data_IF_227159078382
#
_entry.id   IF_227159078382
#
_cell.length_a   1.000
_cell.length_b   1.000
_cell.length_c   1.000
_cell.angle_alpha   90.00
_cell.angle_beta   90.00
_cell.angle_gamma   90.00
#
_symmetry.space_group_name_H-M   'P 1'
#
loop_
_entity.id
_entity.type
_entity.pdbx_description
1 polymer ?
#
# COMPACT_ATOMS: atom_id res chain seq x y z
N UNK A 1 -16.85 0.16 14.17
CA UNK A 1 -17.05 -1.31 13.08
C UNK A 1 -15.59 -1.82 12.97
N UNK A 2 -16.38 -3.33 13.19
CA UNK A 2 -14.87 -4.23 13.90
C UNK A 2 -14.02 -4.71 12.45
N UNK A 3 -12.48 -4.39 12.92
CA UNK A 3 -11.91 -5.01 12.47
C UNK A 3 -11.96 -6.51 12.03
N UNK A 4 -11.79 -6.97 10.82
CA UNK A 4 -11.72 -8.72 10.43
C UNK A 4 -11.82 -8.74 9.28
N UNK A 5 -10.20 -8.94 9.43
CA UNK A 5 -9.67 -9.50 7.89
C UNK A 5 -9.67 -10.59 7.56
N UNK A 6 -10.36 -11.61 7.76
CA UNK A 6 -10.70 -12.91 7.62
C UNK A 6 -11.75 -12.75 6.73
N UNK A 7 -12.74 -12.08 7.39
CA UNK A 7 -14.04 -11.34 6.86
C UNK A 7 -13.58 -10.82 5.08
N UNK A 8 -12.93 -10.13 5.48
CA UNK A 8 -12.37 -9.24 4.03
C UNK A 8 -12.03 -10.05 3.25
N UNK A 9 -10.72 -10.82 3.57
CA UNK A 9 -10.45 -11.72 3.03
C UNK A 9 -11.32 -12.79 1.88
N UNK A 10 -12.23 -13.26 2.74
CA UNK A 10 -13.27 -13.98 2.05
C UNK A 10 -14.12 -12.90 1.02
N UNK A 11 -14.13 -12.31 1.70
CA UNK A 11 -15.13 -11.37 0.56
C UNK A 11 -14.12 -11.03 -1.03
N UNK A 12 -12.94 -10.73 -0.78
CA UNK A 12 -11.84 -10.37 -2.17
C UNK A 12 -12.24 -11.55 -2.40
N UNK A 13 -11.71 -12.79 -1.96
CA UNK A 13 -11.67 -13.99 -2.90
C UNK A 13 -13.02 -14.49 -3.81
N UNK A 14 -13.91 -14.17 -3.32
CA UNK A 14 -15.54 -14.57 -3.96
C UNK A 14 -15.43 -13.15 -4.82
N UNK A 15 -15.49 -12.09 -4.72
CA UNK A 15 -15.51 -11.53 -5.77
C UNK A 15 -14.68 -11.32 -6.48
N UNK A 16 -13.41 -11.73 -6.35
CA UNK A 16 -12.39 -11.50 -7.11
C UNK A 16 -11.62 -10.07 -8.31
N UNK A 17 -11.62 -8.64 -7.34
CA UNK A 17 -11.93 -7.48 -7.76
C UNK A 17 -10.31 -7.83 -8.66
N UNK A 18 -10.88 -6.44 -9.05
CA UNK A 18 -9.84 -6.04 -10.26
C UNK A 18 -9.15 -4.71 -10.39
N UNK A 19 -7.94 -5.34 -9.59
CA UNK A 19 -6.93 -4.07 -9.31
C UNK A 19 -5.88 -3.30 -9.90
N UNK A 20 -6.06 -2.15 -10.81
CA UNK A 20 -5.31 -1.75 -12.34
C UNK A 20 -4.03 -1.19 -11.47
N UNK A 21 -2.90 -1.56 -11.55
CA UNK A 21 -1.59 -0.85 -11.12
C UNK A 21 -0.73 -0.57 -12.28
N UNK A 22 -0.81 1.38 -11.60
CA UNK A 22 0.36 1.46 -12.43
C UNK A 22 1.16 1.70 -11.85
N UNK A 23 2.65 0.18 -12.26
CA UNK A 23 3.23 0.43 -11.30
C UNK A 23 4.73 0.86 -11.82
N UNK A 24 5.90 0.53 -11.11
CA UNK A 24 7.14 0.65 -11.26
C UNK A 24 7.70 -0.96 -12.45
N UNK A 25 8.86 -0.73 -13.26
CA UNK A 25 9.05 -1.70 -13.85
C UNK A 25 9.47 -2.82 -13.29
N UNK A 26 10.60 -2.42 -12.01
CA UNK A 26 10.87 -3.78 -11.09
C UNK A 26 10.64 -4.56 -10.92
N UNK A 27 9.06 -3.87 -10.18
CA UNK A 27 7.65 -5.34 -9.24
C UNK A 27 6.36 -4.97 -10.18
N UNK A 28 6.69 -4.95 -11.28
CA UNK A 28 5.15 -5.03 -12.03
C UNK A 28 5.05 -6.90 -11.94
N UNK A 29 5.83 -7.56 -11.88
CA UNK A 29 5.55 -9.10 -12.16
C UNK A 29 5.50 -9.53 -10.42
N UNK A 30 6.31 -9.13 -9.87
CA UNK A 30 5.98 -9.04 -8.14
C UNK A 30 4.73 -8.93 -7.31
N UNK A 31 4.02 -7.91 -8.07
CA UNK A 31 2.89 -7.63 -7.12
C UNK A 31 2.11 -8.16 -7.98
N UNK A 32 1.92 -8.36 -9.84
CA UNK A 32 0.72 -9.38 -10.45
C UNK A 32 0.44 -10.37 -9.50
N UNK A 33 1.76 -10.88 -9.10
CA UNK A 33 2.11 -12.46 -8.83
C UNK A 33 1.34 -12.32 -7.09
N UNK A 34 1.41 -11.39 -6.41
CA UNK A 34 0.95 -11.22 -4.92
C UNK A 34 -0.51 -10.72 -4.99
N UNK A 35 -0.59 -10.36 -5.98
CA UNK A 35 -2.34 -10.16 -6.07
C UNK A 35 -3.24 -11.47 -6.88
N UNK A 36 -2.91 -11.81 -7.38
CA UNK A 36 -3.09 -13.34 -7.69
C UNK A 36 -3.17 -13.88 -6.98
N UNK A 37 -1.81 -14.58 -5.76
CA UNK A 37 -1.76 -15.50 -5.30
C UNK A 37 -3.03 -14.68 -3.59
N UNK A 38 -2.79 -13.74 -3.55
CA UNK A 38 -4.19 -13.35 -3.07
C UNK A 38 -5.52 -13.86 -2.93
N UNK A 39 -6.03 -13.68 -4.42
CA UNK A 39 -7.23 -14.06 -4.76
C UNK A 39 -7.85 -12.45 -5.67
N UNK A 40 -7.41 -11.78 -5.83
CA UNK A 40 -7.66 -11.06 -6.56
C UNK A 40 -7.08 -11.25 -8.01
N UNK A 41 -7.65 -10.19 -8.93
CA UNK A 41 -7.07 -9.85 -10.54
C UNK A 41 -6.71 -8.76 -10.71
N UNK A 42 -5.04 -9.13 -11.19
CA UNK A 42 -4.00 -7.76 -11.71
C UNK A 42 -4.26 -7.14 -13.00
N UNK A 43 -4.16 -5.97 -13.37
CA UNK A 43 -4.19 -5.20 -14.84
C UNK A 43 -2.64 -4.26 -14.73
N UNK A 44 -2.19 -4.51 -15.67
CA UNK A 44 -0.92 -3.16 -15.43
C UNK A 44 -0.70 -2.24 -16.61
N UNK A 45 -1.96 -1.88 -17.11
CA UNK A 45 -2.67 -0.66 -18.24
C UNK A 45 -1.75 0.34 -17.50
N UNK A 46 -0.64 0.90 -18.62
CA UNK A 46 -0.34 1.97 -18.32
C UNK A 46 -0.44 2.99 -19.40
N UNK A 47 -0.65 2.75 -20.66
CA UNK A 47 -0.80 3.31 -21.75
C UNK A 47 -1.48 4.55 -21.30
N UNK A 48 -1.61 5.86 -21.63
CA UNK A 48 -2.17 7.11 -21.47
C UNK A 48 -3.48 6.94 -22.63
N UNK A 49 -3.52 5.65 -23.67
CA UNK A 49 -5.11 5.70 -24.39
C UNK A 49 -5.84 4.89 -24.13
N UNK A 50 -5.25 3.75 -22.73
CA UNK A 50 -6.92 2.93 -22.41
C UNK A 50 -6.88 3.14 -20.32
N UNK A 51 -5.86 4.21 -19.94
CA UNK A 51 -5.68 3.67 -18.55
C UNK A 51 -7.22 4.48 -18.29
N UNK A 52 -7.58 5.22 -18.57
CA UNK A 52 -9.45 5.76 -17.63
C UNK A 52 -10.35 5.00 -18.05
N UNK A 53 -10.07 4.31 -19.43
CA UNK A 53 -11.17 3.25 -19.71
C UNK A 53 -10.70 1.76 -18.48
N UNK A 54 -9.66 1.31 -18.78
CA UNK A 54 -9.03 0.60 -17.50
C UNK A 54 -9.82 0.35 -16.31
N UNK A 55 -9.42 2.19 -15.79
CA UNK A 55 -9.49 1.97 -14.36
C UNK A 55 -11.23 1.79 -14.01
N UNK A 56 -12.02 2.13 -14.79
CA UNK A 56 -13.24 2.20 -14.82
C UNK A 56 -13.79 0.75 -14.69
N UNK A 57 -13.16 -0.60 -15.11
CA UNK A 57 -13.12 -1.68 -14.57
C UNK A 57 -12.75 -2.21 -13.30
N UNK A 58 -12.14 -1.50 -13.00
CA UNK A 58 -11.44 -1.77 -11.67
C UNK A 58 -12.17 -1.66 -10.39
N UNK A 59 -11.94 -2.10 -9.06
CA UNK A 59 -12.60 -2.36 -8.12
C UNK A 59 -11.32 -1.22 -6.89
N UNK A 60 -10.23 -0.78 -7.51
CA UNK A 60 -9.03 -0.41 -7.08
C UNK A 60 -8.21 0.29 -7.60
N UNK A 61 -7.17 1.74 -7.68
CA UNK A 61 -6.23 1.52 -8.46
C UNK A 61 -5.05 1.83 -7.98
N UNK A 62 -4.05 1.52 -7.93
CA UNK A 62 -2.51 1.42 -7.35
C UNK A 62 -1.43 2.30 -8.39
N UNK A 63 -1.38 3.85 -7.66
CA UNK A 63 -0.14 4.62 -8.49
C UNK A 63 1.06 3.98 -7.63
N UNK A 64 2.27 4.19 -7.72
CA UNK A 64 3.33 3.57 -7.76
C UNK A 64 4.73 3.99 -8.42
N UNK A 65 5.52 5.22 -8.49
CA UNK A 65 6.21 6.01 -8.78
C UNK A 65 7.57 5.45 -8.87
N UNK A 66 8.19 4.55 -8.64
CA UNK A 66 9.18 3.80 -8.54
C UNK A 66 10.23 3.72 -9.97
N UNK A 67 9.81 3.82 -11.00
CA UNK A 67 10.24 4.28 -12.09
C UNK A 67 9.81 5.25 -13.04
N UNK A 68 10.17 6.21 -13.03
CA UNK A 68 9.06 7.41 -13.32
C UNK A 68 9.74 8.01 -15.27
N UNK A 69 8.67 8.20 -15.47
CA UNK A 69 8.84 8.95 -16.80
C UNK A 69 7.84 9.80 -17.13
N UNK A 70 8.12 11.05 -17.81
CA UNK A 70 7.06 12.18 -18.04
C UNK A 70 5.60 11.44 -18.36
N UNK A 71 5.20 10.55 -19.93
CA UNK A 71 4.10 9.75 -20.01
C UNK A 71 3.62 8.86 -19.21
N UNK A 72 4.11 8.53 -18.45
CA UNK A 72 4.08 7.41 -17.00
C UNK A 72 3.06 8.38 -15.90
N UNK A 73 3.67 9.47 -15.52
CA UNK A 73 3.07 10.47 -14.59
C UNK A 73 1.79 11.52 -15.11
N UNK A 74 1.65 11.17 -16.83
CA UNK A 74 0.74 11.98 -17.21
C UNK A 74 -0.60 10.68 -16.67
N UNK A 75 -0.49 9.24 -17.02
CA UNK A 75 -1.53 8.48 -17.11
C UNK A 75 -1.47 8.14 -15.87
N UNK A 76 -0.75 7.93 -14.81
CA UNK A 76 -1.37 8.28 -13.79
C UNK A 76 -2.22 8.96 -13.09
N UNK A 77 -2.13 10.61 -14.05
CA UNK A 77 -2.86 11.56 -13.31
C UNK A 77 -4.30 11.42 -13.96
N UNK A 78 -4.13 10.75 -15.30
CA UNK A 78 -5.58 10.63 -15.70
C UNK A 78 -6.61 9.50 -15.24
N UNK A 79 -5.85 8.34 -14.87
CA UNK A 79 -6.15 7.33 -14.37
C UNK A 79 -6.90 7.52 -13.11
N UNK A 80 -6.04 7.93 -12.56
CA UNK A 80 -6.37 9.24 -11.08
C UNK A 80 -7.95 9.88 -11.07
N UNK A 81 -7.89 10.57 -11.88
CA UNK A 81 -8.92 11.56 -12.23
C UNK A 81 -9.98 10.85 -12.50
N UNK A 82 -10.39 9.76 -13.42
CA UNK A 82 -11.11 8.72 -14.36
C UNK A 82 -11.47 8.09 -12.98
N UNK A 83 -10.69 7.49 -12.05
CA UNK A 83 -10.85 6.92 -10.64
C UNK A 83 -11.88 7.50 -9.99
N UNK A 84 -11.04 8.93 -9.38
CA UNK A 84 -12.41 9.67 -8.78
C UNK A 84 -13.12 10.07 -9.23
N UNK A 85 -13.74 10.42 -10.28
CA UNK A 85 -15.09 10.40 -10.75
C UNK A 85 -15.82 9.49 -11.23
N UNK A 86 -15.32 7.76 -11.24
CA UNK A 86 -16.18 6.51 -10.60
C UNK A 86 -16.21 6.22 -9.36
N UNK A 87 -15.40 7.14 -8.45
CA UNK A 87 -15.46 6.72 -6.96
C UNK A 87 -14.88 5.16 -6.47
N UNK A 88 -13.73 5.60 -7.61
CA UNK A 88 -12.92 3.81 -7.31
C UNK A 88 -11.39 4.59 -6.26
N UNK A 89 -11.36 3.64 -5.30
CA UNK A 89 -10.24 4.17 -4.22
C UNK A 89 -9.21 3.90 -5.25
N UNK A 90 -7.89 5.11 -4.29
CA UNK A 90 -6.78 5.02 -4.98
C UNK A 90 -5.55 4.89 -4.12
N UNK A 91 -4.93 3.95 -4.07
CA UNK A 91 -3.37 4.00 -2.92
C UNK A 91 -2.55 4.35 -4.11
N UNK A 92 -1.30 5.47 -3.38
CA UNK A 92 -0.21 6.05 -3.86
C UNK A 92 0.60 5.45 -2.86
N UNK A 93 1.99 4.76 -3.75
CA UNK A 93 2.98 4.61 -3.14
C UNK A 93 4.07 5.69 -3.34
N UNK A 94 4.50 6.40 -2.40
CA UNK A 94 5.85 7.89 -3.12
C UNK A 94 6.95 7.17 -2.58
N UNK A 95 7.42 6.21 -3.82
CA UNK A 95 8.94 5.06 -3.72
C UNK A 95 9.78 6.32 -3.95
N UNK A 96 10.50 6.48 -3.11
CA UNK A 96 11.83 7.59 -2.95
C UNK A 96 11.23 8.96 -3.26
N UNK A 97 10.57 9.51 -2.78
CA UNK A 97 9.64 11.17 -2.53
C UNK A 97 10.58 11.30 -1.21
N UNK A 98 11.67 12.30 -1.39
CA UNK A 98 12.77 12.72 -1.04
C UNK A 98 14.08 12.40 -1.34
N UNK A 99 14.21 11.72 -2.03
CA UNK A 99 15.87 10.97 -2.55
C UNK A 99 15.63 11.84 -4.05
N UNK A 100 14.52 12.39 -4.57
CA UNK A 100 15.13 13.24 -5.63
C UNK A 100 13.88 14.23 -5.75
N UNK A 101 14.27 15.43 -6.39
CA UNK A 101 13.24 16.47 -6.36
C UNK A 101 12.21 16.38 -7.47
N UNK A 102 12.25 15.62 -8.16
CA UNK A 102 11.75 15.04 -9.61
C UNK A 102 10.76 13.74 -8.92
N UNK A 103 11.08 13.08 -7.75
CA UNK A 103 10.31 11.99 -7.15
C UNK A 103 9.38 12.94 -6.18
N UNK A 104 9.48 13.78 -5.75
CA UNK A 104 9.03 14.43 -4.22
C UNK A 104 7.65 15.67 -5.34
N UNK A 105 8.33 15.91 -6.23
CA UNK A 105 7.14 17.24 -6.89
C UNK A 105 6.36 16.04 -7.88
N UNK A 106 6.70 15.22 -7.84
CA UNK A 106 6.18 14.51 -8.55
C UNK A 106 4.78 13.50 -7.89
N UNK A 107 5.21 13.46 -6.81
CA UNK A 107 4.06 12.96 -6.03
C UNK A 107 3.02 14.17 -5.56
N UNK A 108 4.00 15.16 -5.01
CA UNK A 108 3.11 16.37 -4.99
C UNK A 108 1.75 16.77 -5.78
N UNK A 109 2.60 16.48 -7.37
CA UNK A 109 2.10 17.07 -8.63
C UNK A 109 0.38 15.85 -8.44
N UNK A 110 0.94 14.78 -8.11
CA UNK A 110 -0.26 13.88 -7.89
C UNK A 110 -1.38 13.74 -6.77
N UNK A 111 -0.63 14.34 -5.98
CA UNK A 111 -1.96 14.65 -4.79
C UNK A 111 -2.38 15.82 -5.00
N UNK A 112 -1.71 16.82 -5.46
CA UNK A 112 -2.96 18.02 -5.57
C UNK A 112 -3.68 17.70 -6.93
N UNK A 113 -3.47 16.73 -7.53
CA UNK A 113 -4.59 16.68 -8.96
C UNK A 113 -5.29 15.42 -8.82
N UNK A 114 -5.32 14.73 -7.72
CA UNK A 114 -5.96 12.97 -7.29
C UNK A 114 -6.42 13.04 -5.89
N UNK A 115 -7.52 12.73 -5.53
CA UNK A 115 -7.85 12.35 -4.49
C UNK A 115 -7.43 10.81 -3.89
N UNK A 116 -6.55 11.07 -3.28
CA UNK A 116 -5.71 9.40 -2.82
C UNK A 116 -6.48 9.20 -2.13
N UNK A 117 -7.06 7.88 -1.89
CA UNK A 117 -7.58 6.94 -0.27
C UNK A 117 -6.75 6.84 0.49
N UNK A 118 -5.83 6.25 -0.13
CA UNK A 118 -4.00 5.75 0.85
C UNK A 118 -3.36 6.17 0.23
N UNK A 119 -2.47 6.95 1.11
CA UNK A 119 -0.81 6.96 1.08
C UNK A 119 -0.19 6.39 1.99
N UNK A 120 0.54 5.21 0.74
CA UNK A 120 1.25 4.07 1.27
C UNK A 120 2.89 4.42 1.53
N UNK A 121 3.76 4.56 2.33
CA UNK A 121 4.90 5.24 2.23
C UNK A 121 6.05 4.54 3.37
N UNK A 122 7.64 4.64 3.34
CA UNK A 122 7.99 4.72 4.87
C UNK A 122 8.00 5.76 5.48
N UNK A 123 8.57 6.00 6.60
CA UNK A 123 8.52 7.24 7.41
C UNK A 123 9.57 8.27 6.65
N UNK A 124 10.44 7.65 5.84
CA UNK A 124 11.09 9.09 5.51
C UNK A 124 10.74 9.65 3.95
N UNK A 125 9.68 8.18 3.41
CA UNK A 125 8.68 9.29 2.06
C UNK A 125 7.54 10.16 2.79
N UNK A 126 7.20 9.49 3.96
CA UNK A 126 6.09 10.03 4.19
C UNK A 126 6.06 11.63 5.07
N UNK A 127 7.09 12.01 5.74
CA UNK A 127 7.79 12.68 6.29
C UNK A 127 8.23 14.05 5.08
N UNK A 128 9.02 13.99 4.36
CA UNK A 128 9.05 14.34 3.09
C UNK A 128 8.32 15.25 2.48
N UNK A 129 6.56 14.57 2.28
CA UNK A 129 5.34 15.29 1.79
C UNK A 129 4.87 16.00 2.91
N UNK A 130 5.00 15.56 4.46
CA UNK A 130 4.16 16.14 4.98
C UNK A 130 4.90 17.81 5.69
N UNK A 131 5.90 17.74 4.71
CA UNK A 131 7.45 19.32 5.25
C UNK A 131 7.77 19.05 6.60
N UNK A 132 7.91 18.22 7.18
CA UNK A 132 8.51 17.42 8.39
C UNK A 132 10.15 17.91 7.61
N UNK A 133 10.87 18.55 7.96
CA UNK A 133 12.32 19.09 7.71
C UNK A 133 13.11 17.55 8.33
N UNK A 134 13.64 16.57 7.78
CA UNK A 134 15.24 16.28 9.36
C UNK A 134 15.69 17.49 9.85
N UNK A 135 15.66 18.56 9.37
CA UNK A 135 16.99 19.27 9.74
C UNK A 135 16.00 19.84 11.19
N UNK A 136 15.04 19.73 11.30
CA UNK A 136 14.02 20.31 12.18
C UNK A 136 14.01 19.41 13.40
N UNK A 137 15.22 19.66 14.75
CA UNK A 137 14.94 19.44 16.60
C UNK A 137 13.58 18.41 16.46
N UNK A 138 13.58 17.24 16.56
CA UNK A 138 12.52 16.69 16.32
C UNK A 138 12.03 15.75 15.64
N UNK A 139 13.09 15.16 14.62
CA UNK A 139 13.34 14.09 13.52
C UNK A 139 13.86 12.84 14.59
N UNK A 140 15.26 13.28 15.38
CA UNK A 140 15.94 12.48 16.01
C UNK A 140 15.09 11.84 17.26
N UNK A 141 13.87 12.25 17.50
CA UNK A 141 12.72 11.68 17.97
C UNK A 141 12.12 10.60 17.13
N UNK A 142 11.56 11.26 15.96
CA UNK A 142 10.89 10.46 14.82
C UNK A 142 11.59 9.17 14.40
N UNK A 143 13.48 9.11 14.57
CA UNK A 143 13.83 7.94 14.35
C UNK A 143 13.76 6.64 15.67
N UNK A 144 12.53 6.93 16.73
CA UNK A 144 13.08 6.23 17.99
C UNK A 144 11.70 5.23 17.90
N UNK A 145 10.56 4.89 17.00
CA UNK A 145 9.02 3.92 17.21
C UNK A 145 7.96 5.03 17.46
N UNK A 146 7.86 5.95 18.47
CA UNK A 146 6.86 6.82 19.01
C UNK A 146 6.37 7.86 18.10
N UNK A 147 7.03 7.91 17.48
CA UNK A 147 7.27 9.12 16.09
C UNK A 147 6.20 8.66 15.03
N UNK A 148 5.98 7.25 14.47
CA UNK A 148 5.61 7.10 13.22
C UNK A 148 4.41 6.93 13.12
N UNK A 149 3.43 6.83 14.55
CA UNK A 149 1.79 6.92 15.19
C UNK A 149 2.06 8.35 14.90
N UNK A 150 2.77 9.80 15.72
CA UNK A 150 2.32 11.06 15.25
C UNK A 150 2.55 11.42 13.77
N UNK A 151 3.50 10.47 13.15
CA UNK A 151 3.76 11.09 11.58
C UNK A 151 2.53 10.59 10.64
N UNK A 152 1.94 9.62 10.95
CA UNK A 152 0.79 8.50 10.28
C UNK A 152 -0.66 9.35 10.80
N UNK A 153 -0.67 10.33 11.61
CA UNK A 153 -1.69 10.91 12.58
C UNK A 153 -1.45 12.75 11.11
N UNK A 154 -0.25 13.48 11.94
CA UNK A 154 -0.11 14.47 10.70
C UNK A 154 -0.14 14.14 9.42
N UNK A 155 0.22 13.24 8.72
CA UNK A 155 0.13 13.09 7.56
C UNK A 155 -1.69 13.01 6.98
N UNK A 156 -1.91 11.88 7.76
CA UNK A 156 -4.06 12.08 7.29
C UNK A 156 -4.75 13.31 8.16
N UNK A 157 -3.95 13.95 9.06
CA UNK A 157 -4.93 15.18 8.92
C UNK A 157 -4.87 16.02 7.57
N UNK A 158 -3.02 16.43 7.80
CA UNK A 158 -2.96 17.68 6.60
C UNK A 158 -2.99 17.57 5.15
N UNK A 159 -3.07 16.24 4.94
CA UNK A 159 -3.56 15.16 3.26
C UNK A 159 -5.35 15.06 3.08
N UNK A 160 -5.40 15.05 4.41
CA UNK A 160 -6.96 14.41 4.06
C UNK A 160 -7.22 13.22 3.65
N UNK A 161 -6.36 12.13 3.76
CA UNK A 161 -6.49 10.62 3.12
C UNK A 161 -6.48 10.33 4.62
N UNK A 162 -5.91 8.73 3.83
CA UNK A 162 -5.68 7.59 4.92
C UNK A 162 -3.74 7.67 4.84
N UNK A 163 -3.25 7.90 5.97
CA UNK A 163 -1.86 7.82 5.55
C UNK A 163 -1.27 6.23 6.44
N UNK A 164 -0.99 5.76 5.41
CA UNK A 164 -0.26 4.34 6.11
C UNK A 164 1.44 4.02 6.34
N UNK A 165 1.80 4.63 7.36
CA UNK A 165 3.51 4.66 7.56
C UNK A 165 4.37 3.09 7.76
N UNK A 166 4.99 2.98 7.09
CA UNK A 166 5.29 1.33 7.00
C UNK A 166 6.89 1.49 8.09
N UNK A 167 6.96 0.22 9.18
CA UNK A 167 7.98 0.38 9.70
C UNK A 167 8.44 -0.97 10.57
N UNK A 168 8.99 -1.00 11.73
CA UNK A 168 8.94 -2.15 12.66
C UNK A 168 7.62 -3.00 13.32
N UNK A 169 6.30 -1.86 13.34
CA UNK A 169 5.10 -1.50 13.15
C UNK A 169 4.85 -0.51 12.84
N UNK A 170 3.67 -1.09 11.86
CA UNK A 170 3.24 0.44 10.71
C UNK A 170 1.64 0.96 11.11
N UNK A 171 1.71 2.23 10.72
CA UNK A 171 0.54 3.03 11.48
C UNK A 171 -0.07 3.54 10.37
N UNK A 172 -1.59 3.44 10.70
CA UNK A 172 -2.34 3.56 9.92
C UNK A 172 -3.49 5.16 10.42
N UNK A 173 -3.54 5.96 9.88
CA UNK A 173 -4.81 6.96 10.63
C UNK A 173 -5.12 7.57 9.24
N UNK A 174 -5.88 8.21 9.36
CA UNK A 174 -6.53 9.22 8.84
C UNK A 174 -6.75 10.68 9.45
N UNK A 175 -6.10 11.01 10.57
CA UNK A 175 -5.48 12.16 11.10
C UNK A 175 -6.51 12.00 12.60
N UNK A 176 -7.43 11.47 12.67
CA UNK A 176 -8.31 11.17 13.94
C UNK A 176 -8.01 9.79 14.33
N UNK A 177 -8.25 8.99 14.28
CA UNK A 177 -8.28 7.37 14.35
C UNK A 177 -6.87 6.84 13.80
N UNK A 178 -6.45 6.52 14.52
CA UNK A 178 -4.68 5.00 14.46
C UNK A 178 -5.25 3.78 14.77
N UNK A 179 -4.25 3.18 13.59
CA UNK A 179 -4.33 1.72 14.10
C UNK A 179 -2.95 1.70 13.92
N UNK A 180 -2.10 0.46 15.00
CA UNK A 180 -0.76 -0.14 14.64
C UNK A 180 -1.01 -1.29 14.11
N UNK A 181 0.05 -1.95 13.22
CA UNK A 181 -0.07 -3.41 12.97
C UNK A 181 1.47 -3.96 12.97
N UNK A 182 1.50 -4.54 14.13
CA UNK A 182 2.55 -5.19 14.49
C UNK A 182 2.80 -7.00 13.57
N UNK A 183 2.44 -7.42 12.64
CA UNK A 183 2.45 -8.54 11.92
C UNK A 183 3.81 -8.09 10.86
N UNK A 184 4.39 -8.96 10.60
CA UNK A 184 5.80 -8.89 9.48
C UNK A 184 6.65 -9.44 9.86
N UNK A 185 7.62 -9.67 9.35
CA UNK A 185 9.22 -10.39 9.48
C UNK A 185 10.44 -9.74 8.29
N UNK A 186 11.64 -9.49 9.62
CA UNK A 186 12.71 -9.05 8.80
C UNK A 186 12.99 -8.77 7.35
N UNK A 187 12.95 -10.06 7.21
CA UNK A 187 13.15 -10.40 5.48
C UNK A 187 12.61 -10.20 4.62
N UNK A 188 11.14 -9.32 4.57
CA UNK A 188 10.64 -8.29 3.87
C UNK A 188 11.64 -7.12 3.31
N UNK A 189 12.22 -7.13 4.57
CA UNK A 189 13.33 -6.09 4.16
C UNK A 189 14.56 -6.41 3.35
N UNK A 190 14.55 -7.86 3.10
CA UNK A 190 15.90 -8.11 1.98
C UNK A 190 15.76 -8.55 0.84
N UNK A 191 14.07 -8.58 0.42
CA UNK A 191 13.45 -8.86 -0.71
C UNK A 191 13.42 -7.42 -1.60
N UNK A 192 13.82 -6.83 -2.34
CA UNK A 192 12.99 -5.98 -3.51
C UNK A 192 11.47 -6.05 -4.13
N UNK A 193 11.01 -5.10 -3.79
CA UNK A 193 9.30 -4.77 -4.00
C UNK A 193 8.28 -5.36 -2.82
N UNK A 194 8.70 -6.01 -1.69
CA UNK A 194 7.72 -6.21 -0.91
C UNK A 194 7.13 -5.00 -0.36
N UNK A 195 7.80 -3.83 0.14
CA UNK A 195 6.82 -2.68 0.05
C UNK A 195 5.83 -2.17 -1.33
N UNK A 196 6.02 -2.72 -2.30
CA UNK A 196 5.09 -2.40 -3.51
C UNK A 196 4.57 -3.20 -3.70
N UNK A 197 4.43 -4.51 -3.34
CA UNK A 197 3.24 -5.77 -3.08
C UNK A 197 2.69 -5.72 -1.46
N UNK A 198 3.01 -4.58 -1.07
CA UNK A 198 2.14 -4.35 0.58
C UNK A 198 0.88 -3.07 -0.14
N UNK A 199 1.62 -2.32 -1.31
CA UNK A 199 0.45 -1.42 -1.45
C UNK A 199 0.09 -2.11 -2.63
N UNK A 200 -0.17 -2.84 -3.66
CA UNK A 200 -1.10 -3.73 -4.04
C UNK A 200 -1.84 -4.37 -3.14
N UNK A 201 -1.80 -5.02 -2.38
CA UNK A 201 -1.82 -5.81 -1.48
C UNK A 201 -3.39 -4.75 -0.73
N UNK A 202 -3.01 -3.43 -0.13
CA UNK A 202 -3.91 -2.70 0.00
C UNK A 202 -4.74 -2.57 -0.68
N UNK A 203 -4.34 -2.39 -1.70
CA UNK A 203 -5.76 -2.04 -3.03
C UNK A 203 -6.28 -3.31 -3.53
N UNK A 204 -6.05 -4.43 -3.24
CA UNK A 204 -6.90 -5.42 -2.94
C UNK A 204 -8.36 -5.80 -1.82
N UNK A 205 -7.40 -5.08 -0.61
CA UNK A 205 -8.31 -5.00 0.30
C UNK A 205 -9.67 -3.53 0.44
N UNK A 206 -8.85 -2.84 0.19
CA UNK A 206 -9.89 -1.55 -0.63
C UNK A 206 -10.52 -1.54 -1.36
N UNK A 207 -10.62 -2.54 -2.64
CA UNK A 207 -11.49 -2.90 -3.65
C UNK A 207 -12.54 -3.93 -2.62
N UNK A 208 -12.56 -4.39 -2.04
CA UNK A 208 -13.27 -5.11 -1.24
C UNK A 208 -14.48 -4.74 0.26
N UNK A 209 -13.35 -3.54 0.81
CA UNK A 209 -14.20 -2.85 1.85
C UNK A 209 -13.82 -1.54 1.81
N UNK A 210 -14.24 -0.61 0.34
CA UNK A 210 -14.07 0.97 0.34
C UNK A 210 -14.59 2.07 1.57
N UNK A 211 -15.56 1.30 1.69
CA UNK A 211 -16.36 2.27 2.83
C UNK A 211 -15.44 2.71 4.22
N UNK A 212 -14.54 1.70 4.32
CA UNK A 212 -13.83 1.73 6.11
C UNK A 212 -12.25 1.83 5.25
N UNK A 213 -11.77 2.66 4.68
CA UNK A 213 -10.27 2.60 3.86
C UNK A 213 -9.06 2.38 5.68
N UNK A 214 -9.31 3.36 6.27
CA UNK A 214 -8.79 2.72 7.39
C UNK A 214 -8.45 1.39 8.28
N UNK A 215 -9.26 0.46 8.06
CA UNK A 215 -9.64 -0.45 8.23
C UNK A 215 -8.97 -1.52 7.32
N UNK A 216 -9.38 -1.41 6.00
CA UNK A 216 -8.95 -1.81 5.10
C UNK A 216 -7.27 -1.83 4.83
N UNK A 217 -6.57 -0.49 5.26
CA UNK A 217 -5.36 -0.94 4.68
C UNK A 217 -4.74 -1.39 6.15
N UNK A 218 -5.03 -1.25 7.04
CA UNK A 218 -4.73 -1.99 8.88
C UNK A 218 -4.48 -3.44 8.50
N UNK A 219 -6.00 -4.01 7.98
CA UNK A 219 -5.88 -5.16 7.55
C UNK A 219 -5.29 -6.21 6.48
N UNK A 220 -4.85 -5.04 5.27
CA UNK A 220 -4.56 -5.76 4.63
C UNK A 220 -2.69 -5.79 4.75
N UNK A 221 -2.05 -4.60 5.63
CA UNK A 221 -0.59 -4.82 6.30
C UNK A 221 -0.71 -6.12 6.86
N UNK A 222 -1.62 -5.97 7.99
CA UNK A 222 -1.57 -7.53 8.80
C UNK A 222 -1.85 -8.82 8.33
N UNK A 223 -2.07 -9.02 7.11
CA UNK A 223 -2.45 -9.66 6.14
C UNK A 223 -1.14 -10.47 5.60
N UNK A 224 -0.59 -9.19 5.02
CA UNK A 224 0.77 -9.10 4.31
C UNK A 224 1.43 -10.06 5.18
N UNK A 225 1.89 -9.07 6.96
CA UNK A 225 2.48 -9.80 7.91
C UNK A 225 2.33 -10.79 7.93
N UNK A 226 1.32 -11.47 7.99
CA UNK A 226 1.21 -12.77 8.55
C UNK A 226 1.54 -13.61 7.62
N UNK A 227 1.54 -13.63 6.26
CA UNK A 227 1.79 -14.72 5.12
C UNK A 227 3.54 -14.20 4.92
N UNK A 228 3.91 -13.14 5.35
CA UNK A 228 5.77 -13.28 6.02
C UNK A 228 5.91 -13.65 7.07
N UNK A 229 5.38 -13.99 7.91
CA UNK A 229 5.99 -14.73 9.04
C UNK A 229 5.76 -15.91 8.15
N UNK A 230 4.52 -16.38 7.69
CA UNK A 230 4.62 -17.78 7.49
C UNK A 230 5.32 -18.26 6.73
N UNK A 231 6.05 -17.50 5.29
CA UNK A 231 6.93 -17.45 4.22
C UNK A 231 8.62 -17.50 5.16
N UNK A 232 8.59 -16.61 5.91
CA UNK A 232 9.96 -17.27 6.85
C UNK A 232 10.27 -18.75 7.72
N UNK A 233 8.85 -18.92 8.14
CA UNK A 233 9.04 -20.19 8.76
C UNK A 233 10.48 -21.40 7.97
N UNK A 234 10.31 -21.56 6.89
CA UNK A 234 10.85 -22.65 6.62
C UNK A 234 11.82 -22.23 5.27
N UNK A 235 12.09 -20.67 5.25
CA UNK A 235 12.81 -20.07 4.41
C UNK A 235 14.93 -19.85 4.34
N UNK A 236 15.54 -20.51 4.14
CA UNK A 236 16.59 -20.35 3.82
C UNK A 236 17.44 -19.43 3.81
N UNK A 237 16.69 -18.14 3.36
CA UNK A 237 17.20 -16.96 2.87
C UNK A 237 15.98 -16.64 2.02
N UNK A 238 16.82 -15.12 1.31
CA UNK A 238 15.41 -14.16 0.56
C UNK A 238 15.23 -14.71 -0.51
N UNK A 239 15.76 -15.59 -1.52
CA UNK A 239 15.30 -16.38 -2.70
C UNK A 239 13.72 -17.34 -2.17
N UNK A 240 14.64 -17.98 -1.15
CA UNK A 240 13.14 -18.61 -0.53
C UNK A 240 12.14 -17.74 0.02
N UNK A 241 11.85 -17.56 0.57
CA UNK A 241 11.36 -16.45 1.66
C UNK A 241 10.38 -15.76 0.18
N UNK A 242 10.96 -15.48 -0.60
CA UNK A 242 10.46 -14.47 -1.74
C UNK A 242 9.70 -15.77 -2.72
N UNK A 243 10.03 -16.69 -2.54
CA UNK A 243 9.04 -17.65 -3.25
C UNK A 243 7.84 -18.59 -2.53
N UNK A 244 8.30 -18.85 -1.35
CA UNK A 244 7.51 -18.68 0.23
C UNK A 244 6.50 -17.72 0.02
N UNK A 245 6.78 -16.43 0.10
CA UNK A 245 5.60 -15.33 0.25
C UNK A 245 4.35 -15.56 -0.85
N UNK A 246 4.83 -15.59 -2.11
CA UNK A 246 3.36 -16.35 -2.77
C UNK A 246 2.73 -16.83 -2.35
N UNK A 247 3.21 -18.53 -2.19
CA UNK A 247 2.62 -19.60 -1.53
C UNK A 247 1.82 -19.03 -0.03
N UNK A 248 2.65 -18.44 0.70
CA UNK A 248 1.79 -18.00 1.70
C UNK A 248 0.88 -17.20 2.11
N UNK A 249 0.79 -16.12 0.72
CA UNK A 249 -0.43 -15.43 0.62
C UNK A 249 -1.69 -16.49 0.11
N UNK A 250 -1.05 -17.46 -0.82
CA UNK A 250 -2.30 -18.10 -1.40
C UNK A 250 -2.84 -19.02 -0.08
N UNK A 251 -2.25 -19.64 0.88
CA UNK A 251 -2.53 -20.23 1.94
C UNK A 251 -3.13 -19.57 2.96
N UNK A 252 -3.04 -18.19 2.98
CA UNK A 252 -3.92 -17.49 3.93
C UNK A 252 -5.49 -18.15 4.24
N UNK A 253 -5.55 -18.76 5.22
CA UNK A 253 -7.16 -18.98 5.87
C UNK A 253 -7.69 -17.63 6.28
N UNK A 254 -8.94 -18.11 5.94
CA UNK A 254 -9.96 -16.27 6.44
C UNK A 254 -10.40 -16.78 7.62
N UNK A 255 -10.59 -18.23 8.43
CA UNK A 255 -11.12 -19.03 9.27
C UNK A 255 -9.80 -18.56 10.66
N UNK A 256 -8.69 -18.45 10.46
CA UNK A 256 -7.96 -18.51 11.11
C UNK A 256 -6.70 -17.20 10.91
N UNK A 257 -7.03 -15.90 10.37
CA UNK A 257 -6.53 -14.78 9.96
C UNK A 257 -7.15 -13.75 10.95
N UNK A 258 -8.08 -13.82 11.64
CA UNK A 258 -8.61 -12.98 12.71
C UNK A 258 -8.07 -13.25 14.07
N UNK A 259 -7.71 -14.53 14.77
CA UNK A 259 -6.55 -14.87 15.37
C UNK A 259 -5.05 -14.61 15.74
N UNK A 260 -4.68 -14.58 14.32
CA UNK A 260 -3.48 -13.98 14.43
C UNK A 260 -2.57 -12.86 14.09
N UNK A 261 -3.62 -11.67 13.53
CA UNK A 261 -3.59 -10.06 13.33
C UNK A 261 -3.19 -9.83 14.90
N UNK A 262 -1.85 -9.01 14.41
CA UNK A 262 -1.68 -7.81 15.96
C UNK A 262 -2.08 -6.64 15.66
N UNK A 263 -3.34 -6.09 15.17
CA UNK A 263 -3.77 -4.73 15.22
C UNK A 263 -4.23 -4.29 16.77
N UNK A 264 -3.77 -3.02 16.99
CA UNK A 264 -4.02 -2.07 18.18
C UNK A 264 -4.31 -0.87 18.09
#
# INVERSE_FOLDING_TARGET
MSLSPGTTLRQLRERKPLVHQITNYVVMNETANATLALGALPVMAHAREEVEEMVGLAGALVLNIGTLSPHWVEAMIAAGKAANAAGIPIVLDPVGAGATRYRTDTTKRVLAEVDVTVLRGNQGEVATLVGVDAEVRGVESIAAGDDAAELARLAGRNLGLVASVTGAVDHVSNGERILAVANGHELLATVTGTGCMSSAITGCFLAAKREEPVEAAAEALAAFGVAAEDAARDAEGPGTFHVNLYDALAALDPETLDGRVRIS
#
